data_IF_389666749582
#
_entry.id   IF_389666749582
#
_cell.length_a   1.000
_cell.length_b   1.000
_cell.length_c   1.000
_cell.angle_alpha   90.00
_cell.angle_beta   90.00
_cell.angle_gamma   90.00
#
_symmetry.space_group_name_H-M   'P 1'
#
loop_
_entity.id
_entity.type
_entity.pdbx_description
1 polymer ?
#
# COMPACT_ATOMS: atom_id res chain seq x y z
N UNK A 1 16.39 7.26 5.60
CA UNK A 1 15.61 6.29 4.59
C UNK A 1 15.54 6.38 3.78
N UNK A 2 15.79 5.44 2.95
CA UNK A 2 15.49 5.60 1.45
C UNK A 2 13.90 5.39 1.12
N UNK A 3 13.59 6.90 1.16
CA UNK A 3 12.01 6.80 0.79
C UNK A 3 11.69 5.85 -1.08
N UNK A 4 11.05 4.77 -1.05
CA UNK A 4 10.53 4.12 -2.04
C UNK A 4 10.01 5.45 -2.98
N UNK A 5 11.60 5.61 -4.03
CA UNK A 5 10.82 7.06 -5.04
C UNK A 5 9.58 6.57 -5.68
N UNK A 6 9.00 5.41 -5.81
CA UNK A 6 7.81 4.99 -6.24
C UNK A 6 6.43 5.17 -5.28
N UNK A 7 6.89 5.38 -3.66
CA UNK A 7 5.98 5.43 -3.27
C UNK A 7 5.12 7.02 -2.12
N UNK A 8 5.65 7.96 -3.01
CA UNK A 8 6.01 9.24 -2.48
C UNK A 8 5.30 10.57 -3.48
N UNK A 9 4.55 10.53 -4.61
CA UNK A 9 4.61 11.52 -5.44
C UNK A 9 3.51 12.54 -4.98
N UNK A 10 3.77 13.50 -4.65
CA UNK A 10 2.94 14.41 -4.08
C UNK A 10 1.88 14.52 -5.14
N UNK A 11 0.41 14.54 -5.24
CA UNK A 11 -0.50 13.96 -5.67
C UNK A 11 -1.83 15.29 -4.89
N UNK A 12 -2.77 16.28 -5.55
CA UNK A 12 -3.45 17.04 -5.35
C UNK A 12 -4.61 16.06 -4.45
N UNK A 13 -4.56 17.32 -3.86
CA UNK A 13 -6.08 16.65 -2.72
C UNK A 13 -7.44 15.51 -3.06
N UNK A 14 -7.94 16.28 -4.46
CA UNK A 14 -8.77 15.72 -5.39
C UNK A 14 -8.39 14.37 -5.76
N UNK A 15 -7.33 14.14 -6.43
CA UNK A 15 -6.66 13.03 -6.38
C UNK A 15 -6.23 11.66 -5.17
N UNK A 16 -5.92 12.23 -4.26
CA UNK A 16 -5.76 11.24 -3.22
C UNK A 16 -7.72 10.79 -2.43
N UNK A 17 -8.43 11.34 -2.73
CA UNK A 17 -9.96 11.16 -2.57
C UNK A 17 -10.50 10.14 -3.99
N UNK A 18 -9.98 10.23 -4.99
CA UNK A 18 -10.05 9.03 -5.82
C UNK A 18 -9.61 8.27 -5.78
N UNK A 19 -8.25 8.31 -5.78
CA UNK A 19 -7.84 7.25 -5.02
C UNK A 19 -7.99 5.77 -3.96
N UNK A 20 -8.31 6.88 -2.88
CA UNK A 20 -8.96 5.95 -1.74
C UNK A 20 -9.93 5.62 -2.13
N UNK A 21 -10.72 6.48 -2.49
CA UNK A 21 -12.25 5.45 -3.09
C UNK A 21 -12.16 4.52 -4.13
N UNK A 22 -10.90 4.32 -4.96
CA UNK A 22 -10.91 2.96 -5.67
C UNK A 22 -9.85 2.19 -5.61
N UNK A 23 -9.37 2.22 -4.44
CA UNK A 23 -9.22 1.08 -3.40
C UNK A 23 -10.23 1.23 -2.36
N UNK A 24 -11.10 1.61 -2.41
CA UNK A 24 -12.12 1.19 -1.45
C UNK A 24 -11.84 1.34 0.07
N UNK A 25 -10.86 2.54 0.51
CA UNK A 25 -10.32 3.03 2.02
C UNK A 25 -11.53 4.27 2.38
N UNK A 26 -12.68 4.58 1.12
CA UNK A 26 -13.79 5.55 0.96
C UNK A 26 -14.44 4.86 0.23
N UNK A 27 -15.94 5.41 0.77
CA UNK A 27 -17.13 4.86 -0.35
C UNK A 27 -17.88 6.35 -0.38
N UNK A 28 -19.39 5.85 -1.24
CA UNK A 28 -19.96 7.19 -1.12
C UNK A 28 -20.75 7.19 0.31
N UNK A 29 -20.75 8.09 0.64
CA UNK A 29 -21.40 8.51 2.03
C UNK A 29 -20.22 8.67 3.37
N UNK A 30 -19.03 8.01 2.73
CA UNK A 30 -18.32 8.62 3.65
C UNK A 30 -18.10 9.79 3.95
N UNK A 31 -18.26 10.46 2.87
CA UNK A 31 -17.89 12.11 2.97
C UNK A 31 -18.23 13.11 3.82
N UNK A 32 -19.60 12.38 4.39
CA UNK A 32 -20.61 14.10 6.08
C UNK A 32 -19.67 12.99 6.86
N UNK A 33 -18.82 11.86 6.94
CA UNK A 33 -18.40 11.49 8.62
C UNK A 33 -17.35 12.77 9.23
N UNK A 34 -17.67 12.85 10.63
CA UNK A 34 -16.82 13.53 11.30
C UNK A 34 -15.16 12.65 11.12
N UNK A 35 -14.14 13.61 11.60
CA UNK A 35 -13.04 14.02 11.78
C UNK A 35 -12.82 12.02 12.70
N UNK A 36 -13.33 12.14 13.70
CA UNK A 36 -13.02 10.81 14.35
C UNK A 36 -14.29 9.58 13.81
N UNK A 37 -14.93 9.41 12.99
CA UNK A 37 -15.54 8.59 12.51
C UNK A 37 -14.88 8.15 11.43
N UNK A 38 -14.18 8.80 10.16
CA UNK A 38 -13.46 8.64 9.10
C UNK A 38 -11.94 8.04 9.71
N UNK A 39 -11.47 8.54 10.78
CA UNK A 39 -10.07 7.80 11.11
C UNK A 39 -10.62 5.94 11.93
N UNK A 40 -11.93 6.39 12.26
CA UNK A 40 -11.78 4.65 12.77
C UNK A 40 -12.06 4.16 11.83
N UNK A 41 -12.72 4.35 10.85
CA UNK A 41 -13.57 3.74 9.66
C UNK A 41 -12.30 3.11 8.73
N UNK A 42 -10.57 4.36 9.04
CA UNK A 42 -9.41 3.62 8.41
C UNK A 42 -8.54 2.63 9.18
N UNK A 43 -8.77 2.94 10.61
CA UNK A 43 -8.29 1.78 11.41
C UNK A 43 -8.89 0.66 11.34
N UNK A 44 -9.94 0.58 11.29
CA UNK A 44 -10.64 -0.66 10.82
C UNK A 44 -10.56 -1.54 9.89
N UNK A 45 -10.34 -0.46 8.66
CA UNK A 45 -9.78 -1.24 7.04
C UNK A 45 -8.18 -1.58 7.30
N UNK A 46 -7.49 -1.00 8.09
CA UNK A 46 -5.93 -1.60 8.51
C UNK A 46 -5.58 -2.66 8.79
N UNK A 47 -7.21 -3.25 9.31
CA UNK A 47 -7.13 -4.73 10.04
C UNK A 47 -7.36 -5.69 8.83
N UNK A 48 -7.62 -5.75 7.58
CA UNK A 48 -8.02 -6.58 6.60
C UNK A 48 -8.47 -8.13 6.72
N UNK A 49 -7.24 -9.02 7.75
CA UNK A 49 -7.83 -9.79 8.21
C UNK A 49 -8.54 -10.79 9.58
N UNK A 50 -9.24 -9.56 10.18
CA UNK A 50 -10.20 -9.53 11.30
C UNK A 50 -11.71 -9.39 10.46
N UNK A 51 -12.55 -10.59 10.74
CA UNK A 51 -13.77 -10.19 9.82
C UNK A 51 -14.80 -9.96 10.92
N UNK A 52 -14.41 -9.96 12.29
CA UNK A 52 -15.57 -9.72 13.08
C UNK A 52 -15.59 -8.01 13.52
N UNK A 53 -16.49 -7.34 14.19
CA UNK A 53 -16.03 -6.18 14.70
C UNK A 53 -15.33 -6.56 15.77
N UNK A 54 -15.86 -7.26 16.49
CA UNK A 54 -15.27 -8.00 18.19
C UNK A 54 -13.79 -7.70 17.90
N UNK A 55 -13.23 -8.24 16.90
CA UNK A 55 -11.73 -8.90 16.79
C UNK A 55 -11.20 -7.78 16.20
N UNK A 56 -11.61 -7.00 15.43
CA UNK A 56 -11.07 -5.38 15.21
C UNK A 56 -11.14 -4.68 16.49
N UNK A 57 -12.14 -4.58 16.90
CA UNK A 57 -12.10 -3.81 18.09
C UNK A 57 -10.60 -4.21 18.98
N UNK A 58 -10.54 -5.46 19.22
CA UNK A 58 -9.60 -6.14 20.06
C UNK A 58 -8.30 -5.62 19.43
N UNK A 59 -8.00 -5.55 18.03
CA UNK A 59 -6.66 -5.29 17.71
C UNK A 59 -6.47 -3.48 18.02
N UNK A 60 -7.62 -2.66 17.63
CA UNK A 60 -8.14 -1.36 17.95
C UNK A 60 -7.33 -0.75 18.80
N UNK A 61 -7.42 -1.64 20.16
CA UNK A 61 -7.58 -1.33 21.75
C UNK A 61 -6.14 -1.71 21.93
N UNK A 62 -5.66 -2.55 21.32
CA UNK A 62 -3.87 -2.53 21.27
C UNK A 62 -3.17 -1.70 20.68
N UNK A 63 -3.42 -0.17 20.44
CA UNK A 63 -3.17 0.85 19.50
C UNK A 63 -2.89 1.59 21.05
N UNK A 64 -1.96 2.16 21.28
CA UNK A 64 -2.29 3.30 22.21
C UNK A 64 -2.14 4.52 21.61
N UNK A 65 -3.03 5.41 22.39
CA UNK A 65 -3.11 6.98 21.63
C UNK A 65 -2.28 7.92 22.34
N UNK A 66 -2.27 7.59 23.74
CA UNK A 66 -1.48 7.90 25.00
C UNK A 66 -0.95 7.32 26.00
N UNK A 67 -0.48 7.45 27.15
CA UNK A 67 -0.09 6.82 27.99
C UNK A 67 -0.96 5.50 28.87
N UNK A 68 -1.72 6.61 28.95
CA UNK A 68 -3.20 6.47 29.39
C UNK A 68 -4.36 5.40 28.94
N UNK A 69 -4.69 6.10 27.90
CA UNK A 69 -5.48 5.23 26.80
C UNK A 69 -5.16 4.49 25.22
N UNK A 70 -6.36 3.59 25.14
CA UNK A 70 -6.14 2.83 23.60
C UNK A 70 -6.46 4.35 22.18
N UNK A 71 -6.43 3.69 22.00
CA UNK A 71 -7.43 4.63 20.35
C UNK A 71 -8.80 4.72 20.29
N UNK A 72 -9.49 3.39 20.54
CA UNK A 72 -11.29 3.32 20.93
C UNK A 72 -11.61 4.54 22.13
N UNK A 73 -10.73 4.32 23.49
CA UNK A 73 -11.02 5.13 24.34
C UNK A 73 -10.84 6.53 24.20
N UNK A 74 -9.80 7.04 23.40
CA UNK A 74 -9.74 8.06 23.04
C UNK A 74 -10.76 9.16 22.40
N UNK A 75 -11.15 7.75 21.15
CA UNK A 75 -11.85 8.74 20.22
C UNK A 75 -13.39 8.64 20.59
N UNK A 76 -13.58 8.08 21.43
CA UNK A 76 -14.80 8.19 22.23
C UNK A 76 -14.94 9.18 22.86
N UNK A 77 -13.49 9.89 23.64
CA UNK A 77 -13.75 11.19 24.46
C UNK A 77 -13.41 12.57 24.23
N UNK A 78 -12.52 12.06 23.12
CA UNK A 78 -11.63 13.20 22.56
C UNK A 78 -11.47 13.11 21.08
N UNK A 79 -11.49 14.68 20.73
CA UNK A 79 -11.01 15.01 19.13
C UNK A 79 -9.47 14.37 18.63
N UNK A 80 -9.68 13.72 17.08
CA UNK A 80 -8.44 13.42 16.33
C UNK A 80 -7.73 14.74 16.35
N UNK A 81 -6.36 14.48 16.94
CA UNK A 81 -5.62 15.80 16.53
C UNK A 81 -4.01 15.17 16.32
N UNK A 82 -2.84 15.67 15.10
CA UNK A 82 -2.17 15.31 14.94
C UNK A 82 -1.15 14.71 15.66
N UNK A 83 -0.90 14.72 17.30
CA UNK A 83 0.25 13.42 17.65
C UNK A 83 -0.30 12.32 18.12
N UNK A 84 -1.92 12.06 17.80
CA UNK A 84 -2.42 11.05 18.28
C UNK A 84 -2.52 10.16 16.52
N UNK A 85 -2.88 11.17 15.74
CA UNK A 85 -3.16 10.60 14.82
C UNK A 85 -1.62 9.99 14.39
N UNK A 86 -0.37 10.27 14.73
CA UNK A 86 0.72 9.72 14.61
C UNK A 86 1.45 8.88 15.38
N UNK A 87 0.69 9.03 16.47
CA UNK A 87 1.61 8.23 17.24
C UNK A 87 0.89 6.37 17.25
N UNK A 88 -0.38 6.77 17.06
CA UNK A 88 -0.87 5.08 16.18
C UNK A 88 -0.58 4.89 14.94
N UNK A 89 -0.33 5.96 13.69
CA UNK A 89 0.48 5.78 12.49
C UNK A 89 1.69 4.78 12.77
N UNK A 90 2.55 5.47 13.51
CA UNK A 90 3.95 4.97 13.49
C UNK A 90 3.73 3.17 14.68
N UNK A 91 2.94 3.05 15.13
CA UNK A 91 2.71 1.42 15.57
C UNK A 91 2.07 0.79 14.38
N UNK A 92 1.31 1.18 13.37
CA UNK A 92 0.77 0.61 12.55
C UNK A 92 1.40 0.49 11.26
N UNK A 93 2.94 1.09 11.06
CA UNK A 93 4.32 1.00 10.57
C UNK A 93 4.84 0.10 11.15
N UNK A 94 4.70 -0.42 12.26
CA UNK A 94 5.81 -1.54 12.92
C UNK A 94 7.01 -0.87 13.96
N UNK A 95 6.58 0.26 14.16
CA UNK A 95 7.11 0.97 15.60
C UNK A 95 6.47 0.62 16.95
N UNK A 96 7.19 0.19 17.68
CA UNK A 96 7.05 -0.11 19.05
C UNK A 96 6.54 1.51 20.20
N UNK A 97 5.09 1.93 20.67
CA UNK A 97 5.55 2.97 21.42
C UNK A 97 6.51 2.57 22.86
N UNK A 98 7.14 3.79 23.56
CA UNK A 98 8.05 4.16 24.62
C UNK A 98 9.20 3.00 24.36
N UNK A 99 9.76 2.55 23.01
CA UNK A 99 10.97 1.20 22.80
C UNK A 99 11.31 2.48 21.95
N UNK A 100 10.76 2.45 20.37
CA UNK A 100 10.94 2.97 19.36
C UNK A 100 10.48 5.09 19.32
N UNK A 101 9.79 5.34 20.31
CA UNK A 101 9.23 6.04 19.81
C UNK A 101 8.38 6.64 21.56
N UNK A 102 8.70 8.01 21.67
CA UNK A 102 7.66 8.50 23.04
C UNK A 102 5.91 9.11 21.93
N UNK A 103 5.22 8.28 23.18
CA UNK A 103 3.56 8.62 22.49
C UNK A 103 3.10 9.88 22.88
N UNK A 104 4.05 10.88 23.74
CA UNK A 104 3.92 12.45 23.59
C UNK A 104 4.35 12.72 22.36
N UNK A 105 5.38 12.87 22.03
CA UNK A 105 6.60 13.52 21.13
C UNK A 105 6.68 12.63 20.02
N UNK A 106 5.73 12.23 19.15
CA UNK A 106 5.88 10.92 17.89
C UNK A 106 6.75 11.86 16.66
N UNK A 107 6.36 12.66 16.92
CA UNK A 107 6.89 14.02 15.42
C UNK A 107 8.43 14.12 15.45
N UNK A 108 9.33 13.82 16.90
CA UNK A 108 10.76 13.44 17.25
C UNK A 108 11.01 12.26 16.56
N UNK A 109 10.46 11.10 16.27
CA UNK A 109 10.51 9.99 15.78
C UNK A 109 10.16 9.85 14.38
N UNK A 110 8.90 11.06 13.75
CA UNK A 110 9.20 11.34 12.50
C UNK A 110 9.83 12.15 12.04
N UNK A 111 10.84 12.80 12.34
CA UNK A 111 11.94 13.62 11.89
C UNK A 111 13.08 12.42 11.74
N UNK A 112 13.36 12.00 12.83
CA UNK A 112 14.73 10.69 12.87
C UNK A 112 14.54 10.04 12.08
N UNK A 113 13.19 9.62 11.40
CA UNK A 113 12.80 8.19 10.72
C UNK A 113 13.13 9.44 9.05
N UNK A 114 12.91 10.45 9.11
CA UNK A 114 12.53 11.24 7.58
C UNK A 114 11.16 11.20 7.15
N UNK A 115 10.12 10.77 7.78
CA UNK A 115 9.08 10.57 7.55
C UNK A 115 7.97 12.10 6.93
N UNK A 116 7.07 11.55 6.28
CA UNK A 116 5.99 13.19 6.46
C UNK A 116 5.31 13.03 7.36
N UNK A 117 4.86 14.06 7.86
CA UNK A 117 3.99 14.64 8.60
C UNK A 117 3.06 16.10 8.48
N UNK A 118 1.97 16.03 8.60
CA UNK A 118 1.26 17.39 9.28
C UNK A 118 1.00 17.71 10.26
N UNK A 119 1.49 18.93 10.86
CA UNK A 119 1.51 19.31 12.36
C UNK A 119 0.35 19.48 12.83
N UNK A 120 -0.82 19.84 12.01
CA UNK A 120 -1.90 19.90 12.21
C UNK A 120 -2.98 18.82 11.44
N UNK A 121 -4.06 18.26 12.52
CA UNK A 121 -5.41 17.76 12.05
C UNK A 121 -6.22 18.36 12.87
N UNK A 122 -7.16 19.41 12.25
CA UNK A 122 -8.23 19.91 12.66
C UNK A 122 -9.31 19.50 11.52
N UNK A 123 -9.52 19.07 10.72
CA UNK A 123 -10.55 18.84 9.69
C UNK A 123 -10.79 17.11 9.32
N UNK A 124 -11.87 16.63 8.98
CA UNK A 124 -12.02 15.58 7.95
C UNK A 124 -10.73 15.52 6.78
N UNK A 125 -10.98 16.43 6.50
CA UNK A 125 -9.69 16.84 5.29
C UNK A 125 -8.50 16.52 5.10
N UNK A 126 -7.79 17.06 6.63
CA UNK A 126 -6.65 16.48 7.41
C UNK A 126 -6.13 15.46 7.33
N UNK A 127 -7.02 14.37 8.15
CA UNK A 127 -7.05 13.20 8.14
C UNK A 127 -7.26 12.27 7.32
N UNK A 128 -7.87 12.44 6.29
CA UNK A 128 -7.79 12.03 4.92
C UNK A 128 -6.63 12.46 4.02
N UNK A 129 -6.12 13.26 4.09
CA UNK A 129 -4.66 13.99 3.34
C UNK A 129 -3.43 13.02 4.10
N UNK A 130 -3.61 12.75 5.65
CA UNK A 130 -2.65 12.44 6.58
C UNK A 130 -2.38 10.64 6.29
N UNK A 131 -3.89 10.24 6.40
CA UNK A 131 -4.08 8.75 5.83
C UNK A 131 -3.35 8.55 4.43
N UNK A 132 -3.85 9.11 3.52
CA UNK A 132 -3.13 8.71 2.46
C UNK A 132 -1.79 8.61 2.22
N UNK A 133 -1.29 9.49 3.02
CA UNK A 133 0.52 10.03 3.15
C UNK A 133 1.21 8.89 3.50
N UNK A 134 0.44 8.41 4.80
CA UNK A 134 0.60 7.40 5.70
C UNK A 134 0.39 6.23 5.09
N UNK A 135 -0.15 5.60 4.21
CA UNK A 135 -0.34 4.69 3.21
C UNK A 135 0.82 4.06 2.33
N UNK A 136 1.57 5.18 1.87
CA UNK A 136 2.36 5.67 1.10
C UNK A 136 3.91 5.03 1.92
N UNK A 137 4.03 5.31 3.08
CA UNK A 137 5.21 5.56 4.40
C UNK A 137 5.55 4.33 4.67
N UNK A 138 6.75 4.22 4.23
CA UNK A 138 7.74 2.53 4.45
C UNK A 138 7.72 2.61 6.49
N UNK A 139 7.08 0.98 6.02
CA UNK A 139 6.77 0.79 7.94
C UNK A 139 8.94 0.69 8.03
N UNK A 140 8.85 0.19 9.51
CA UNK A 140 10.38 -0.23 10.41
C UNK A 140 10.60 -1.30 9.14
N UNK A 141 10.10 -2.21 8.37
CA UNK A 141 10.62 -3.07 7.80
C UNK A 141 10.90 -2.90 6.31
N UNK A 142 10.76 -1.55 5.91
CA UNK A 142 11.04 -0.99 4.43
C UNK A 142 9.83 -0.89 3.20
N UNK A 143 9.09 -1.94 3.44
CA UNK A 143 7.43 -1.96 2.56
C UNK A 143 6.65 -0.99 2.91
N UNK A 144 5.86 -0.63 2.28
CA UNK A 144 4.82 0.55 2.34
C UNK A 144 3.90 0.33 3.42
N UNK A 145 3.25 0.64 3.73
CA UNK A 145 1.69 0.26 4.71
C UNK A 145 0.86 -0.25 4.14
N UNK A 146 0.45 0.26 2.76
CA UNK A 146 -0.28 -0.52 1.98
C UNK A 146 0.04 -1.90 1.43
N UNK A 147 1.12 -1.89 1.04
CA UNK A 147 2.01 -3.13 1.08
C UNK A 147 1.76 -4.09 1.52
N UNK A 148 2.00 -3.75 3.15
CA UNK A 148 1.71 -4.59 3.97
C UNK A 148 -0.14 -5.30 4.20
N UNK A 149 -0.43 -4.33 3.93
CA UNK A 149 -2.23 -4.47 4.42
C UNK A 149 -2.17 -5.38 3.06
N UNK A 150 -2.05 -5.31 1.76
CA UNK A 150 -1.94 -6.02 0.76
C UNK A 150 -1.80 -7.60 0.93
N UNK A 151 -0.42 -7.88 1.42
CA UNK A 151 -0.55 -8.90 1.80
C UNK A 151 -1.01 -9.81 3.07
N UNK A 152 -1.40 -8.89 3.86
CA UNK A 152 -2.60 -9.62 4.82
C UNK A 152 -4.21 -9.75 4.26
N UNK A 153 -3.59 -9.42 2.97
CA UNK A 153 -5.72 -9.57 2.31
C UNK A 153 -6.72 -8.73 1.96
N UNK A 154 -5.65 -7.38 2.12
CA UNK A 154 -6.79 -5.90 2.12
C UNK A 154 -7.76 -5.90 0.46
N UNK A 155 -7.16 -6.63 -0.36
CA UNK A 155 -7.22 -6.45 -2.16
C UNK A 155 -8.18 -8.02 -2.11
N UNK A 156 -8.17 -8.83 -1.54
CA UNK A 156 -9.25 -9.70 -1.81
C UNK A 156 -10.59 -9.69 -1.78
N UNK A 157 -11.06 -8.67 -1.28
CA UNK A 157 -12.74 -7.89 -1.68
C UNK A 157 -12.86 -7.81 -3.28
N UNK A 158 -11.54 -7.55 -4.41
CA UNK A 158 -11.50 -7.50 -5.80
C UNK A 158 -11.41 -8.46 -6.38
N UNK A 159 -11.01 -9.77 -6.10
CA UNK A 159 -10.43 -10.41 -6.71
C UNK A 159 -11.78 -11.34 -7.78
N UNK A 160 -13.22 -10.97 -7.08
CA UNK A 160 -14.12 -11.28 -7.58
C UNK A 160 -15.40 -10.72 -9.01
N UNK A 161 -14.11 -9.36 -8.80
CA UNK A 161 -14.62 -7.94 -9.79
C UNK A 161 -14.00 -8.32 -10.72
N UNK A 162 -14.88 -7.90 -11.53
CA UNK A 162 -14.20 -8.35 -13.27
C UNK A 162 -13.81 -6.94 -13.62
N UNK A 163 -12.51 -6.67 -12.88
CA UNK A 163 -11.91 -5.37 -13.45
C UNK A 163 -11.33 -5.29 -14.59
N UNK A 164 -11.92 -4.05 -15.78
CA UNK A 164 -11.34 -4.27 -16.65
C UNK A 164 -9.99 -3.38 -17.06
N UNK A 165 -9.65 -2.58 -15.99
CA UNK A 165 -8.41 -1.94 -15.69
C UNK A 165 -7.69 -1.97 -14.20
N UNK A 166 -6.26 -2.11 -14.39
CA UNK A 166 -6.02 -1.83 -13.21
C UNK A 166 -5.99 -0.74 -12.39
N UNK A 167 -6.17 -0.99 -10.89
CA UNK A 167 -6.28 0.24 -9.89
C UNK A 167 -4.64 0.71 -9.37
N UNK A 168 -4.71 1.97 -9.43
CA UNK A 168 -3.45 3.08 -9.42
C UNK A 168 -3.40 3.13 -7.80
N UNK A 169 -2.60 3.66 -6.96
CA UNK A 169 -2.55 4.07 -5.73
C UNK A 169 -1.15 4.59 -5.62
N UNK A 170 -1.40 5.83 -5.88
CA UNK A 170 0.33 6.71 -6.19
C UNK A 170 1.46 6.12 -6.94
N UNK A 171 1.09 5.96 -8.44
CA UNK A 171 1.44 5.68 -9.43
C UNK A 171 1.93 4.04 -9.34
N UNK A 172 1.68 3.41 -7.93
CA UNK A 172 2.04 1.81 -8.64
C UNK A 172 0.39 1.27 -8.50
N UNK A 173 0.65 0.44 -9.18
CA UNK A 173 -0.69 -1.19 -9.47
C UNK A 173 -0.81 -1.48 -8.64
N UNK A 174 -2.17 -1.89 -7.97
CA UNK A 174 -1.86 -2.64 -6.76
C UNK A 174 -2.55 -4.37 -7.37
N UNK A 175 -2.36 -5.04 -5.83
CA UNK A 175 -2.59 -6.53 -6.54
C UNK A 175 -4.09 -7.00 -6.56
N UNK A 176 -4.88 -6.53 -7.23
CA UNK A 176 -6.39 -6.88 -7.12
C UNK A 176 -7.19 -8.18 -7.50
N UNK A 177 -6.09 -8.94 -8.08
CA UNK A 177 -6.18 -9.79 -8.37
C UNK A 177 -5.72 -11.45 -7.46
N UNK A 178 -6.21 -12.39 -7.57
CA UNK A 178 -5.89 -13.67 -6.66
C UNK A 178 -4.49 -14.35 -6.86
N UNK A 179 -3.61 -13.83 -6.43
CA UNK A 179 -2.35 -14.52 -6.52
C UNK A 179 -1.95 -15.66 -6.61
N UNK A 180 -3.31 -16.99 -5.91
CA UNK A 180 -2.95 -18.26 -6.04
C UNK A 180 -3.32 -18.86 -7.50
N UNK A 181 -3.81 -17.85 -8.41
CA UNK A 181 -4.16 -18.45 -9.81
C UNK A 181 -2.91 -17.41 -10.64
N UNK A 182 -2.07 -17.86 -10.74
CA UNK A 182 -0.80 -17.36 -11.32
C UNK A 182 -0.53 -18.37 -12.44
N UNK A 183 -0.36 -17.80 -13.99
CA UNK A 183 0.54 -18.75 -15.22
C UNK A 183 1.59 -18.04 -14.81
N UNK A 184 3.13 -19.20 -15.37
CA UNK A 184 3.70 -18.98 -15.38
C UNK A 184 4.62 -19.69 -16.74
N UNK A 185 5.02 -18.51 -17.30
CA UNK A 185 5.40 -18.70 -18.59
C UNK A 185 7.04 -18.42 -18.98
N UNK A 186 7.44 -19.63 -19.55
CA UNK A 186 8.83 -19.41 -20.26
C UNK A 186 9.22 -19.13 -21.48
N UNK A 187 9.75 -17.99 -22.01
CA UNK A 187 9.79 -17.59 -23.25
C UNK A 187 11.44 -16.90 -23.56
N UNK A 188 11.73 -17.25 -25.18
CA UNK A 188 12.91 -17.10 -25.30
C UNK A 188 12.75 -16.10 -26.42
N UNK A 189 13.30 -14.37 -26.34
CA UNK A 189 13.30 -13.67 -26.91
C UNK A 189 14.94 -13.36 -27.66
N UNK A 190 15.23 -13.16 -28.81
CA UNK A 190 15.73 -12.58 -29.59
C UNK A 190 16.65 -11.64 -29.13
N UNK A 191 17.99 -11.45 -28.77
CA UNK A 191 18.68 -10.45 -28.33
C UNK A 191 19.23 -9.36 -29.35
N UNK A 192 19.42 -8.57 -29.27
CA UNK A 192 20.08 -7.84 -30.66
C UNK A 192 21.88 -8.05 -30.71
N UNK A 193 21.93 -8.61 -29.72
CA UNK A 193 23.27 -9.34 -29.62
C UNK A 193 24.08 -10.48 -30.18
N UNK A 194 25.12 -11.04 -30.59
CA UNK A 194 25.88 -12.45 -30.30
C UNK A 194 27.11 -12.09 -30.20
N UNK A 195 26.80 -12.87 -28.91
CA UNK A 195 27.95 -12.22 -27.59
C UNK A 195 29.17 -13.51 -27.94
N UNK A 196 28.75 -14.60 -28.29
CA UNK A 196 29.65 -15.62 -28.37
C UNK A 196 30.09 -16.15 -29.90
N UNK A 197 29.67 -14.65 -30.91
CA UNK A 197 29.85 -15.04 -32.32
C UNK A 197 29.85 -15.96 -33.27
N UNK A 198 28.54 -16.62 -32.89
CA UNK A 198 28.57 -17.74 -33.64
C UNK A 198 27.82 -17.63 -35.55
N UNK A 199 27.09 -16.10 -35.20
CA UNK A 199 26.54 -15.65 -36.18
C UNK A 199 24.99 -15.54 -36.08
N UNK A 200 24.58 -15.93 -35.01
CA UNK A 200 23.05 -15.75 -34.90
C UNK A 200 23.25 -15.02 -33.62
N UNK A 201 21.98 -14.09 -33.12
CA UNK A 201 21.46 -14.05 -32.18
C UNK A 201 21.34 -14.57 -31.32
N UNK A 202 21.42 -14.02 -29.84
CA UNK A 202 21.18 -15.11 -28.39
C UNK A 202 20.05 -14.61 -28.29
N UNK A 203 19.66 -15.99 -27.34
CA UNK A 203 18.47 -15.82 -26.40
C UNK A 203 18.50 -15.70 -25.34
N UNK A 204 17.43 -14.49 -25.25
CA UNK A 204 17.51 -14.18 -23.88
C UNK A 204 16.10 -15.35 -23.17
N UNK A 205 16.59 -15.87 -21.88
CA UNK A 205 15.10 -16.54 -21.52
C UNK A 205 14.96 -15.56 -20.28
N UNK A 206 13.29 -15.10 -20.96
CA UNK A 206 12.32 -14.27 -19.94
C UNK A 206 10.71 -15.37 -18.80
N UNK A 207 11.48 -15.19 -17.85
CA UNK A 207 10.31 -15.96 -16.91
C UNK A 207 9.07 -14.68 -17.10
N UNK A 208 7.71 -15.09 -17.34
CA UNK A 208 6.49 -14.27 -16.77
C UNK A 208 5.82 -14.88 -16.60
N UNK A 209 5.19 -13.95 -15.09
CA UNK A 209 4.34 -14.51 -14.29
C UNK A 209 3.11 -13.16 -14.45
N UNK A 210 2.15 -14.20 -14.65
CA UNK A 210 0.55 -12.78 -15.00
C UNK A 210 -0.43 -13.73 -14.39
N UNK A 211 -1.32 -13.00 -13.75
CA UNK A 211 -2.57 -13.27 -13.31
C UNK A 211 -3.57 -14.44 -14.17
N UNK A 212 -4.02 -15.08 -14.00
CA UNK A 212 -4.70 -16.15 -15.07
C UNK A 212 -6.14 -15.75 -15.60
N UNK A 213 -6.76 -14.51 -15.25
CA UNK A 213 -7.61 -13.76 -16.11
C UNK A 213 -7.20 -13.05 -16.72
N UNK A 214 -5.51 -12.77 -17.01
CA UNK A 214 -5.49 -12.14 -18.43
C UNK A 214 -5.18 -12.94 -19.32
N UNK A 215 -5.76 -14.34 -19.21
CA UNK A 215 -5.21 -15.58 -20.66
C UNK A 215 -6.68 -15.43 -21.66
N UNK A 216 -7.43 -14.48 -21.21
CA UNK A 216 -8.71 -14.82 -21.75
C UNK A 216 -8.83 -12.72 -22.35
N UNK A 217 -8.07 -12.06 -22.21
CA UNK A 217 -8.04 -10.30 -22.98
C UNK A 217 -6.76 -10.27 -23.16
N UNK A 218 -7.33 -9.22 -24.57
CA UNK A 218 -6.21 -8.73 -25.38
C UNK A 218 -5.69 -7.47 -24.76
N UNK A 219 -5.60 -7.70 -23.37
CA UNK A 219 -5.19 -6.33 -22.45
C UNK A 219 -3.52 -6.44 -22.59
N UNK A 220 -2.56 -7.75 -23.12
CA UNK A 220 -1.60 -8.19 -22.91
C UNK A 220 -0.54 -6.96 -23.23
N UNK A 221 -0.94 -6.15 -24.55
CA UNK A 221 -0.08 -4.94 -24.96
C UNK A 221 0.27 -3.84 -23.89
N UNK A 222 -1.32 -3.43 -23.10
CA UNK A 222 -1.13 -2.41 -21.62
C UNK A 222 -0.07 -3.25 -20.78
N UNK A 223 0.07 -4.17 -20.24
CA UNK A 223 0.73 -4.53 -19.14
C UNK A 223 2.30 -4.68 -19.71
N UNK A 224 2.61 -5.32 -21.03
CA UNK A 224 3.59 -4.87 -21.31
C UNK A 224 4.54 -3.45 -21.42
N UNK A 225 3.77 -2.66 -21.65
CA UNK A 225 4.44 -1.01 -22.03
C UNK A 225 4.53 -0.48 -20.70
N UNK A 226 3.48 -0.94 -19.61
CA UNK A 226 4.03 -0.37 -18.23
C UNK A 226 4.83 -1.14 -17.28
N UNK A 227 5.48 -2.50 -17.86
CA UNK A 227 6.53 -3.41 -17.23
C UNK A 227 7.91 -2.92 -17.17
N UNK A 228 8.30 -1.43 -17.92
CA UNK A 228 9.33 -1.00 -17.92
C UNK A 228 9.62 -0.36 -16.44
N UNK A 229 8.63 -0.01 -15.85
CA UNK A 229 9.08 1.07 -14.68
C UNK A 229 8.11 0.27 -12.95
N UNK A 230 6.93 -0.69 -13.19
CA UNK A 230 6.59 -0.81 -11.89
C UNK A 230 5.52 -1.55 -11.46
N UNK A 231 5.83 -2.87 -10.98
CA UNK A 231 5.37 -3.93 -10.29
C UNK A 231 5.97 -4.66 -9.17
N UNK A 232 5.35 -4.27 -7.95
CA UNK A 232 6.02 -4.84 -6.89
C UNK A 232 5.66 -6.51 -6.21
N UNK A 233 4.22 -6.77 -6.93
CA UNK A 233 4.04 -8.19 -6.71
C UNK A 233 3.51 -8.92 -7.79
N UNK A 234 3.71 -8.49 -9.40
CA UNK A 234 3.68 -8.84 -10.38
C UNK A 234 5.70 -9.12 -10.60
N UNK A 235 6.15 -9.92 -10.10
CA UNK A 235 7.03 -10.04 -10.34
C UNK A 235 7.01 -10.69 -12.27
N UNK A 236 7.79 -9.59 -13.31
CA UNK A 236 8.68 -10.23 -14.08
C UNK A 236 10.32 -10.12 -13.67
N UNK A 237 10.85 -10.87 -13.44
CA UNK A 237 11.74 -11.56 -13.02
C UNK A 237 12.68 -11.46 -14.62
N UNK A 238 13.46 -10.57 -14.91
CA UNK A 238 14.10 -10.74 -15.88
C UNK A 238 15.27 -11.49 -15.32
N UNK A 239 15.68 -12.65 -15.60
CA UNK A 239 16.95 -13.11 -15.09
C UNK A 239 17.87 -13.45 -16.14
N UNK A 240 18.65 -12.30 -16.57
CA UNK A 240 19.97 -13.00 -17.78
C UNK A 240 20.65 -13.80 -17.27
N UNK A 241 20.48 -15.43 -17.87
CA UNK A 241 20.96 -16.42 -17.28
C UNK A 241 21.55 -16.99 -19.11
N UNK A 242 22.74 -16.38 -19.14
CA UNK A 242 22.88 -17.09 -20.36
C UNK A 242 23.63 -18.28 -20.32
N UNK A 243 22.78 -19.18 -21.18
CA UNK A 243 23.24 -20.82 -20.88
C UNK A 243 23.73 -20.88 -22.46
N UNK A 244 24.85 -21.36 -21.61
CA UNK A 244 25.97 -21.89 -23.05
C UNK A 244 25.29 -23.13 -23.51
#
# INVERSE_FOLDING_TARGET
>A
MKFNQFAHVKVPFEQKLAELNRIAFLHAGDEDLASNHIYRLFLERAFPNFKTETAKNHALSNLAATENADILTYLNSSKINARVFYAVGLQLLGFEAELDFDLKDPFSAMDKLNLPYQKEINHRDDVINAWYDLLCTSTKKGQNLLDILANRGYFTQFYQLNLTEPIFFNGKAQPVFDTNKLIHEVVYVESELDTDQDGKRDLLKVIITRPAMTDKQTAYEKCIHSSHRFFPLSTLFFSENQTK
#
